data_IF_698726132244
#
_entry.id   IF_698726132244
#
_cell.length_a   1.000
_cell.length_b   1.000
_cell.length_c   1.000
_cell.angle_alpha   90.00
_cell.angle_beta   90.00
_cell.angle_gamma   90.00
#
_symmetry.space_group_name_H-M   'P 1'
#
loop_
_entity.id
_entity.type
_entity.pdbx_description
1 polymer ?
#
# COMPACT_ATOMS: atom_id res chain seq x y z
N UNK A 1 -3.26 25.78 1.91
CA UNK A 1 -2.52 26.25 0.21
C UNK A 1 -1.44 25.19 0.00
N UNK A 2 -1.77 24.53 -0.63
CA UNK A 2 -0.78 23.47 -1.46
C UNK A 2 0.04 24.13 -2.15
N UNK A 3 1.59 23.96 -2.32
CA UNK A 3 1.97 24.55 -3.17
C UNK A 3 2.60 24.19 -4.43
N UNK A 4 1.87 24.23 -5.61
CA UNK A 4 2.35 23.83 -6.73
C UNK A 4 4.04 23.12 -6.79
N UNK A 5 3.84 21.81 -7.17
CA UNK A 5 4.99 21.06 -7.55
C UNK A 5 5.24 19.87 -5.96
N UNK A 6 4.48 20.21 -4.76
CA UNK A 6 5.24 19.59 -3.66
C UNK A 6 5.25 17.97 -4.26
N UNK A 7 6.02 17.18 -3.84
CA UNK A 7 6.62 15.71 -3.62
C UNK A 7 6.56 15.72 -2.45
N UNK A 8 6.37 14.31 -2.45
CA UNK A 8 6.11 13.81 -0.85
C UNK A 8 6.80 12.14 -1.25
N UNK A 9 7.51 11.61 -0.29
CA UNK A 9 7.77 10.42 -0.58
C UNK A 9 7.31 9.82 0.86
N UNK A 10 6.34 8.64 0.53
CA UNK A 10 5.64 8.29 1.73
C UNK A 10 6.50 6.65 1.91
N UNK A 11 6.20 5.98 3.28
CA UNK A 11 6.49 4.97 3.00
C UNK A 11 5.60 4.14 4.05
N UNK A 12 5.78 2.59 3.97
CA UNK A 12 4.27 1.96 4.35
C UNK A 12 5.10 0.43 4.79
N UNK A 13 4.94 0.30 5.84
CA UNK A 13 5.39 -1.41 6.80
C UNK A 13 4.61 -1.66 7.79
N UNK A 14 3.51 -1.94 7.92
CA UNK A 14 2.05 -1.93 9.01
C UNK A 14 1.80 -3.02 9.16
N UNK A 15 2.19 -4.34 7.70
CA UNK A 15 2.35 -5.51 8.12
C UNK A 15 3.15 -6.26 7.90
N UNK A 16 2.84 -7.12 6.54
CA UNK A 16 3.85 -7.88 5.46
C UNK A 16 4.07 -7.47 4.25
N UNK A 17 4.07 -6.32 3.90
CA UNK A 17 4.32 -5.38 2.52
C UNK A 17 5.37 -4.43 2.90
N UNK A 18 6.37 -4.14 2.72
CA UNK A 18 7.45 -2.79 2.20
C UNK A 18 6.87 -2.04 0.93
N UNK A 19 6.49 -0.73 1.38
CA UNK A 19 6.00 -0.28 0.67
C UNK A 19 6.84 1.16 0.53
N UNK A 20 7.27 1.82 -0.82
CA UNK A 20 7.62 3.29 -0.64
C UNK A 20 6.80 3.98 -2.30
N UNK A 21 6.43 5.29 -2.13
CA UNK A 21 6.03 5.67 -2.98
C UNK A 21 6.05 7.72 -3.43
N UNK A 22 6.34 7.83 -4.15
CA UNK A 22 6.74 8.96 -4.72
C UNK A 22 5.08 10.29 -5.33
N UNK A 23 4.14 10.70 -4.20
CA UNK A 23 3.07 11.69 -4.90
C UNK A 23 3.71 12.95 -4.78
N UNK A 24 3.24 13.17 -5.99
CA UNK A 24 2.99 14.97 -6.79
C UNK A 24 1.96 15.77 -6.35
N UNK A 25 2.06 16.67 -5.63
CA UNK A 25 0.59 17.74 -5.68
C UNK A 25 -0.41 16.81 -5.07
N UNK A 26 -0.03 16.23 -3.95
CA UNK A 26 -1.39 15.17 -3.67
C UNK A 26 -2.17 14.25 -4.25
N UNK A 27 -2.30 14.09 -5.33
CA UNK A 27 -2.67 13.36 -6.24
C UNK A 27 -2.02 12.28 -7.46
N UNK A 28 -1.08 13.41 -7.83
CA UNK A 28 -0.27 12.33 -9.09
C UNK A 28 1.33 11.24 -8.39
N UNK A 29 0.92 9.88 -8.75
CA UNK A 29 1.82 9.44 -8.23
C UNK A 29 2.75 8.54 -9.57
N UNK A 30 3.81 9.69 -9.16
CA UNK A 30 5.32 9.17 -9.85
C UNK A 30 5.62 7.95 -9.66
N UNK A 31 5.71 7.52 -8.28
CA UNK A 31 6.12 5.77 -8.35
C UNK A 31 5.55 5.49 -7.00
N UNK A 32 5.56 3.77 -7.27
CA UNK A 32 4.88 2.89 -6.07
C UNK A 32 5.47 1.58 -6.21
N UNK A 33 6.53 1.29 -5.30
CA UNK A 33 7.26 0.16 -5.07
C UNK A 33 6.85 -0.69 -3.91
N UNK A 34 6.23 -1.77 -4.03
CA UNK A 34 5.64 -2.98 -3.24
C UNK A 34 7.09 -4.10 -2.94
N UNK A 35 7.33 -4.40 -2.00
CA UNK A 35 8.22 -5.94 -1.80
C UNK A 35 6.85 -6.69 -1.09
N UNK A 36 6.55 -7.45 -1.59
CA UNK A 36 5.67 -8.28 -0.83
C UNK A 36 6.44 -9.39 0.24
N UNK A 37 6.17 -9.84 0.90
CA UNK A 37 6.49 -11.12 2.34
C UNK A 37 5.67 -11.97 2.16
N UNK A 38 4.67 -12.37 1.00
CA UNK A 38 3.42 -13.67 1.08
C UNK A 38 4.11 -14.70 0.82
N UNK A 39 5.26 -15.13 0.67
CA UNK A 39 6.15 -16.28 -0.18
C UNK A 39 6.84 -16.58 1.53
N UNK A 40 6.85 -15.74 2.28
CA UNK A 40 8.18 -16.03 3.64
C UNK A 40 6.73 -16.50 4.69
N UNK A 41 5.24 -15.54 4.12
CA UNK A 41 4.17 -16.12 5.56
C UNK A 41 3.24 -17.05 4.97
N UNK A 42 3.30 -17.39 4.01
CA UNK A 42 2.53 -18.83 3.38
C UNK A 42 3.21 -20.03 4.17
N UNK A 43 4.20 -20.24 4.08
CA UNK A 43 4.67 -21.49 4.91
C UNK A 43 4.28 -21.30 6.36
N UNK A 44 3.81 -20.28 7.05
CA UNK A 44 3.71 -20.59 8.06
C UNK A 44 1.53 -20.56 8.42
N UNK A 45 0.86 -20.11 7.27
CA UNK A 45 -0.28 -19.95 6.92
C UNK A 45 -0.93 -18.95 7.53
N UNK A 46 -0.06 -17.73 7.59
CA UNK A 46 -0.30 -16.15 7.92
C UNK A 46 0.88 -15.24 8.30
N UNK A 47 0.59 -14.39 8.96
CA UNK A 47 1.82 -13.23 9.09
C UNK A 47 2.10 -13.53 10.20
N UNK A 48 3.35 -13.94 10.26
CA UNK A 48 4.26 -14.12 11.56
C UNK A 48 5.03 -12.87 11.82
N UNK A 49 4.71 -11.87 13.33
CA UNK A 49 5.22 -9.94 13.37
C UNK A 49 6.36 -10.40 13.32
N UNK A 50 7.03 -10.74 14.41
CA UNK A 50 8.67 -11.21 14.13
C UNK A 50 9.20 -11.17 13.07
N UNK A 51 9.00 -12.02 12.17
CA UNK A 51 9.58 -12.20 10.99
C UNK A 51 9.40 -11.06 10.07
N UNK A 52 8.10 -10.70 9.85
CA UNK A 52 7.63 -9.32 9.25
C UNK A 52 8.47 -8.06 9.40
N UNK A 53 9.13 -7.86 10.73
CA UNK A 53 9.86 -6.77 11.22
C UNK A 53 10.95 -7.16 10.63
N UNK A 54 11.77 -8.11 10.84
CA UNK A 54 13.01 -8.52 10.33
C UNK A 54 12.86 -8.57 8.69
N UNK A 55 12.37 -8.96 8.05
CA UNK A 55 12.10 -8.59 6.78
C UNK A 55 12.04 -6.73 6.17
N UNK A 56 11.19 -5.98 6.87
CA UNK A 56 11.21 -5.00 6.81
C UNK A 56 12.34 -4.03 6.90
N UNK A 57 13.54 -4.74 7.72
CA UNK A 57 14.83 -4.08 8.24
C UNK A 57 15.63 -4.28 7.15
N UNK A 58 15.59 -5.35 6.07
CA UNK A 58 16.61 -5.88 5.28
C UNK A 58 16.17 -5.07 4.16
N UNK A 59 14.60 -4.68 3.44
CA UNK A 59 14.23 -4.35 1.99
C UNK A 59 14.17 -2.87 2.21
N UNK A 60 13.93 -2.21 3.55
CA UNK A 60 13.25 -0.88 3.91
C UNK A 60 14.40 0.37 2.68
N UNK A 61 14.94 0.71 3.00
CA UNK A 61 16.35 1.29 2.35
C UNK A 61 16.18 0.88 0.84
N UNK A 62 16.43 -0.77 -0.11
CA UNK A 62 16.14 -0.52 -1.43
C UNK A 62 15.04 -0.47 -2.03
N UNK A 63 13.69 -0.56 -0.68
CA UNK A 63 12.45 -0.23 -1.65
C UNK A 63 12.18 1.35 -1.81
N UNK A 64 12.77 2.31 -1.03
CA UNK A 64 12.87 3.95 -1.19
C UNK A 64 14.02 3.98 -2.29
N UNK A 65 15.29 3.72 -2.50
CA UNK A 65 15.68 4.23 -3.48
C UNK A 65 15.49 4.09 -4.66
N UNK A 66 15.00 2.63 -4.81
CA UNK A 66 14.18 2.31 -5.88
C UNK A 66 12.68 3.25 -6.25
N UNK A 67 12.25 3.62 -5.16
CA UNK A 67 10.84 4.93 -5.54
C UNK A 67 11.21 5.48 -6.12
N UNK A 68 12.44 6.69 -5.24
CA UNK A 68 12.85 7.51 -6.19
C UNK A 68 13.70 7.32 -7.55
N UNK A 69 14.28 6.21 -7.62
CA UNK A 69 14.58 6.09 -9.07
C UNK A 69 13.52 6.11 -10.19
N UNK A 70 12.18 5.09 -9.84
CA UNK A 70 11.41 5.09 -10.31
C UNK A 70 10.85 6.33 -10.86
N UNK A 71 10.31 7.58 -9.95
CA UNK A 71 10.06 8.50 -10.00
C UNK A 71 11.32 9.60 -10.72
N UNK A 72 11.92 9.37 -10.99
CA UNK A 72 13.18 10.10 -11.35
C UNK A 72 13.60 11.62 -10.77
N UNK A 73 13.68 10.98 -9.35
CA UNK A 73 13.57 11.81 -8.20
C UNK A 73 14.72 11.72 -7.75
N UNK A 74 15.86 12.79 -7.07
CA UNK A 74 16.53 12.87 -6.15
C UNK A 74 16.45 13.51 -4.98
N UNK A 75 16.80 13.13 -3.89
CA UNK A 75 16.81 13.87 -2.14
C UNK A 75 16.24 15.15 -2.34
N UNK A 76 17.14 16.37 -3.17
CA UNK A 76 16.75 17.48 -3.59
C UNK A 76 15.58 18.05 -3.83
N UNK A 77 14.92 16.79 -4.80
CA UNK A 77 13.50 17.19 -5.25
C UNK A 77 12.26 16.73 -4.28
N UNK A 78 12.32 15.82 -3.24
CA UNK A 78 11.51 15.42 -2.11
C UNK A 78 11.15 16.61 -0.96
N UNK A 79 9.82 17.23 -1.07
CA UNK A 79 9.83 18.41 0.23
C UNK A 79 9.24 17.88 1.76
N UNK A 80 8.78 16.81 1.66
CA UNK A 80 8.27 15.92 2.65
C UNK A 80 8.51 14.64 3.01
N UNK A 81 8.77 13.71 3.72
CA UNK A 81 8.09 12.30 4.22
C UNK A 81 6.93 12.48 4.73
N UNK A 82 6.52 10.95 4.81
CA UNK A 82 5.39 10.88 5.24
C UNK A 82 5.38 9.25 5.62
N UNK A 83 4.88 8.70 6.65
CA UNK A 83 4.93 6.95 7.30
C UNK A 83 3.42 6.78 7.84
N UNK A 84 3.56 5.67 8.16
CA UNK A 84 2.67 5.12 8.66
C UNK A 84 2.76 5.16 9.72
N UNK A 85 1.85 5.55 10.53
CA UNK A 85 1.99 4.92 12.33
C UNK A 85 1.33 3.99 13.13
N UNK A 86 0.30 3.91 12.55
CA UNK A 86 -0.73 3.24 13.13
C UNK A 86 -1.79 3.20 12.00
N UNK A 87 -3.03 1.94 12.18
CA UNK A 87 -2.73 0.79 13.31
C UNK A 87 -1.76 -0.05 12.43
N UNK A 88 -1.09 -1.20 12.69
CA UNK A 88 -0.82 -2.27 12.66
C UNK A 88 0.11 -3.06 13.85
N UNK A 89 1.25 -3.90 12.87
CA UNK A 89 1.82 -4.77 13.93
C UNK A 89 2.99 -3.81 14.28
N UNK A 90 3.36 -3.86 15.66
CA UNK A 90 4.10 -3.29 16.42
C UNK A 90 5.70 -3.11 16.20
N UNK A 91 5.77 -4.00 15.70
CA UNK A 91 7.65 -4.37 15.05
C UNK A 91 7.70 -4.05 13.79
N UNK A 92 6.67 -4.27 12.57
CA UNK A 92 6.65 -3.82 11.44
C UNK A 92 6.76 -2.13 11.26
N UNK A 93 5.54 -1.47 11.41
CA UNK A 93 5.51 0.04 12.32
C UNK A 93 6.57 0.53 12.89
N UNK A 94 7.36 -0.21 13.51
CA UNK A 94 8.65 0.48 14.23
C UNK A 94 10.01 0.87 13.24
N UNK A 95 10.05 -0.19 12.53
CA UNK A 95 11.18 -0.24 11.30
C UNK A 95 10.70 1.12 10.68
N UNK A 96 9.70 1.41 9.95
CA UNK A 96 9.24 1.99 8.84
C UNK A 96 9.46 3.17 9.57
N UNK A 97 9.31 3.59 10.70
CA UNK A 97 8.96 5.04 11.28
C UNK A 97 10.55 5.54 11.71
N UNK A 98 11.43 4.48 12.34
CA UNK A 98 12.78 4.82 12.74
C UNK A 98 13.25 4.82 11.17
N UNK A 99 13.28 4.19 10.07
CA UNK A 99 13.66 4.23 8.70
C UNK A 99 13.19 5.95 8.64
N UNK A 100 11.89 6.35 8.75
CA UNK A 100 11.38 7.29 7.52
C UNK A 100 12.43 8.68 8.73
N UNK A 101 11.91 8.65 10.44
CA UNK A 101 12.43 9.56 11.17
C UNK A 101 13.99 9.84 10.64
N UNK A 102 14.67 8.55 10.59
CA UNK A 102 16.41 9.13 10.32
C UNK A 102 16.49 9.60 9.19
N UNK A 103 15.93 8.96 8.11
CA UNK A 103 15.84 9.95 6.40
C UNK A 103 15.17 11.45 6.61
N UNK A 104 14.24 11.52 7.77
CA UNK A 104 14.12 12.95 7.76
C UNK A 104 14.90 14.08 8.03
N UNK A 105 15.58 13.58 9.55
CA UNK A 105 16.27 14.30 10.07
C UNK A 105 17.97 14.51 9.12
N UNK A 106 18.28 13.38 8.38
CA UNK A 106 19.87 13.39 7.72
C UNK A 106 19.44 14.13 5.93
N UNK A 107 18.07 14.08 5.55
CA UNK A 107 18.11 14.78 4.59
C UNK A 107 17.12 16.65 5.20
N UNK A 108 17.05 16.62 6.38
CA UNK A 108 16.38 18.09 6.55
C UNK A 108 14.74 18.31 6.09
N UNK A 109 14.29 17.02 6.19
CA UNK A 109 12.84 17.26 5.55
C UNK A 109 11.85 16.84 6.60
N UNK A 110 10.61 17.73 6.42
CA UNK A 110 9.44 17.44 7.70
C UNK A 110 9.14 16.13 7.07
N UNK A 111 8.43 15.51 8.41
CA UNK A 111 7.72 14.36 8.61
C UNK A 111 6.86 13.95 9.11
N UNK A 112 5.37 13.66 8.36
CA UNK A 112 3.76 13.82 8.27
C UNK A 112 3.75 12.02 8.48
N UNK A 113 2.90 11.61 10.23
CA UNK A 113 2.53 10.64 10.41
C UNK A 113 0.79 10.33 9.57
N UNK A 114 1.02 9.30 8.89
CA UNK A 114 -0.11 8.93 8.31
C UNK A 114 -1.43 7.95 8.72
N UNK A 115 -2.03 7.83 9.17
CA UNK A 115 -3.00 6.34 9.68
C UNK A 115 -3.50 5.46 8.53
N UNK A 116 -2.67 4.26 8.61
CA UNK A 116 -2.85 3.46 7.88
C UNK A 116 -4.30 3.16 7.13
N UNK A 117 -5.32 3.19 8.08
CA UNK A 117 -6.73 3.35 7.72
C UNK A 117 -7.33 4.38 6.55
N UNK A 118 -7.05 5.48 7.05
CA UNK A 118 -7.26 6.69 6.15
C UNK A 118 -6.34 6.72 5.19
N UNK A 119 -5.04 6.29 4.91
CA UNK A 119 -4.29 5.66 3.40
C UNK A 119 -5.42 4.91 2.51
N UNK A 120 -6.08 4.05 2.93
CA UNK A 120 -6.37 2.94 2.16
C UNK A 120 -7.77 4.25 1.14
N UNK A 121 -8.80 4.59 2.35
CA UNK A 121 -9.13 5.83 1.86
C UNK A 121 -8.47 6.87 0.85
N UNK A 122 -7.85 7.32 0.63
CA UNK A 122 -7.34 8.29 -0.17
C UNK A 122 -6.17 7.91 -1.00
N UNK A 123 -6.19 6.62 -1.25
CA UNK A 123 -5.69 5.61 -2.29
C UNK A 123 -6.61 5.73 -3.71
N UNK A 124 -7.88 6.48 -3.28
CA UNK A 124 -8.85 6.22 -4.51
C UNK A 124 -8.76 7.90 -5.03
N UNK A 125 -8.01 8.37 -4.17
CA UNK A 125 -8.28 10.42 -4.96
C UNK A 125 -7.10 9.66 -6.03
N UNK A 126 -5.73 9.02 -5.67
CA UNK A 126 -4.77 8.82 -6.30
C UNK A 126 -5.24 8.94 -7.98
N UNK A 127 -4.33 10.11 -8.66
CA UNK A 127 -4.22 9.69 -10.45
C UNK A 127 -3.07 9.13 -10.59
N UNK A 128 -3.21 7.99 -11.66
CA UNK A 128 -2.00 7.33 -12.61
C UNK A 128 -1.74 8.59 -13.57
N UNK A 129 -0.58 9.25 -13.72
CA UNK A 129 -0.23 9.59 -15.14
C UNK A 129 -0.39 8.84 -15.89
N UNK A 130 -0.91 9.03 -17.21
CA UNK A 130 -0.89 8.19 -18.48
C UNK A 130 0.47 7.89 -19.05
N UNK A 131 0.62 6.51 -18.92
CA UNK A 131 2.24 6.55 -19.28
C UNK A 131 2.65 7.42 -20.22
N UNK A 132 3.58 8.34 -20.05
CA UNK A 132 4.14 8.73 -21.81
C UNK A 132 4.46 7.59 -22.84
N UNK A 133 3.81 7.64 -24.21
CA UNK A 133 4.41 6.51 -24.53
C UNK A 133 5.86 7.05 -25.28
N UNK A 134 6.95 6.14 -24.62
CA UNK A 134 8.04 6.24 -25.15
C UNK A 134 8.98 6.43 -24.40
N UNK A 135 9.10 5.35 -23.26
CA UNK A 135 10.31 4.87 -23.30
C UNK A 135 10.99 3.41 -22.43
N UNK A 136 11.38 2.49 -23.08
CA UNK A 136 11.42 1.38 -23.62
C UNK A 136 12.76 1.33 -22.07
N UNK A 137 12.93 1.05 -21.17
CA UNK A 137 14.04 0.87 -20.66
C UNK A 137 13.45 -0.87 -20.56
N UNK A 138 15.26 -1.33 -21.62
CA UNK A 138 15.02 -3.03 -20.87
C UNK A 138 15.85 -2.89 -19.85
N UNK A 139 15.60 -3.68 -18.93
CA UNK A 139 15.97 -3.79 -17.55
C UNK A 139 17.39 -5.36 -18.49
N UNK A 140 18.80 -4.60 -17.87
CA UNK A 140 19.55 -5.94 -17.83
C UNK A 140 19.34 -6.49 -16.89
N UNK A 141 19.16 -7.65 -16.91
CA UNK A 141 19.09 -8.82 -15.64
C UNK A 141 21.05 -8.96 -15.16
N UNK A 142 21.23 -8.52 -14.49
CA UNK A 142 22.78 -8.76 -13.70
C UNK A 142 22.67 -8.16 -12.40
N UNK A 143 22.04 -8.60 -11.63
CA UNK A 143 22.19 -8.36 -9.72
C UNK A 143 21.55 -9.22 -9.44
N UNK A 144 21.96 -10.76 -9.31
CA UNK A 144 21.16 -11.64 -8.23
C UNK A 144 21.07 -11.46 -7.48
N UNK A 145 19.37 -11.74 -6.87
CA UNK A 145 18.87 -12.33 -5.83
C UNK A 145 17.95 -13.65 -6.47
N UNK A 146 18.54 -14.68 -5.68
CA UNK A 146 16.99 -16.17 -6.47
C UNK A 146 16.05 -15.99 -5.59
N UNK A 147 14.83 -15.68 -6.88
CA UNK A 147 13.77 -16.45 -6.81
C UNK A 147 12.94 -16.16 -7.75
N UNK A 148 12.80 -17.37 -8.39
CA UNK A 148 11.96 -17.28 -9.84
C UNK A 148 10.63 -16.47 -9.07
N UNK A 149 9.86 -15.88 -10.07
CA UNK A 149 8.44 -15.37 -9.57
C UNK A 149 7.76 -16.10 -10.19
N UNK A 150 6.68 -16.44 -9.85
CA UNK A 150 5.48 -17.03 -10.61
C UNK A 150 4.65 -15.90 -10.99
N UNK A 151 4.33 -15.15 -12.14
CA UNK A 151 4.11 -14.52 -12.81
C UNK A 151 2.70 -14.63 -12.24
N UNK A 152 2.02 -13.76 -11.15
CA UNK A 152 0.29 -13.16 -11.09
C UNK A 152 0.46 -11.78 -11.27
N UNK A 153 -0.47 -11.97 -12.02
CA UNK A 153 -1.19 -10.71 -12.46
C UNK A 153 -1.68 -9.80 -11.06
N UNK A 154 -1.02 -9.55 -10.34
CA UNK A 154 -1.56 -8.65 -9.16
C UNK A 154 -2.33 -7.17 -9.56
N UNK A 155 -3.06 -7.46 -10.39
CA UNK A 155 -3.93 -6.11 -10.32
C UNK A 155 -4.59 -6.01 -9.12
N UNK A 156 -4.45 -4.67 -7.99
CA UNK A 156 -5.44 -4.81 -7.27
C UNK A 156 -6.77 -4.20 -8.13
N UNK A 157 -7.70 -5.63 -8.23
CA UNK A 157 -8.96 -4.59 -8.74
C UNK A 157 -9.99 -3.96 -7.76
N UNK A 158 -9.57 -2.86 -7.18
CA UNK A 158 -10.92 -2.15 -7.07
C UNK A 158 -11.87 -2.46 -8.14
N UNK A 159 -13.15 -3.17 -7.28
CA UNK A 159 -14.36 -3.60 -8.32
C UNK A 159 -14.80 -2.54 -8.59
N UNK A 160 -14.81 -1.38 -9.20
CA UNK A 160 -15.22 -0.89 -10.00
C UNK A 160 -16.27 -1.33 -10.89
N UNK A 161 -17.46 -1.56 -10.30
CA UNK A 161 -18.30 -1.79 -11.31
C UNK A 161 -18.70 -1.22 -13.00
N UNK A 162 -18.32 -1.78 -13.95
CA UNK A 162 -18.62 -1.77 -14.98
C UNK A 162 -19.94 -1.04 -15.28
N UNK A 163 -20.38 0.15 -15.62
CA UNK A 163 -20.94 0.70 -16.52
C UNK A 163 -21.23 2.02 -15.87
N UNK A 164 -20.56 2.88 -16.47
CA UNK A 164 -20.87 4.29 -16.47
C UNK A 164 -19.47 4.76 -17.17
N UNK A 165 -19.57 5.61 -18.42
CA UNK A 165 -19.13 6.33 -18.88
C UNK A 165 -18.61 7.86 -18.11
N UNK A 166 -17.93 7.77 -17.44
CA UNK A 166 -17.30 9.10 -16.51
C UNK A 166 -15.95 9.53 -17.30
N UNK A 167 -15.77 10.44 -18.26
CA UNK A 167 -15.02 10.85 -18.65
C UNK A 167 -14.73 12.28 -17.93
N UNK A 168 -14.46 11.81 -16.67
CA UNK A 168 -14.43 12.71 -15.72
C UNK A 168 -13.21 12.53 -14.98
N UNK A 169 -12.12 13.79 -14.59
CA UNK A 169 -10.59 13.47 -13.88
C UNK A 169 -11.22 14.01 -12.68
N UNK A 170 -12.10 13.39 -12.04
CA UNK A 170 -12.30 14.03 -10.99
C UNK A 170 -12.47 12.44 -9.59
N UNK A 171 -11.62 12.52 -9.00
CA UNK A 171 -11.38 11.55 -7.71
C UNK A 171 -12.76 11.95 -6.83
N UNK A 172 -13.13 10.79 -6.14
CA UNK A 172 -13.99 10.91 -5.20
C UNK A 172 -14.38 12.10 -4.54
N UNK A 173 -15.68 12.89 -4.25
CA UNK A 173 -16.09 14.04 -3.44
C UNK A 173 -16.59 13.44 -2.67
N UNK A 174 -16.87 14.55 -1.84
CA UNK A 174 -17.34 14.83 0.01
C UNK A 174 -18.73 15.38 0.12
N UNK A 175 -19.73 14.45 0.84
CA UNK A 175 -19.40 13.26 1.58
C UNK A 175 -19.12 12.12 1.12
N UNK A 176 -18.47 11.55 1.90
CA UNK A 176 -17.72 9.76 1.27
C UNK A 176 -18.34 8.80 2.15
N UNK A 177 -19.10 8.10 1.97
CA UNK A 177 -18.82 6.81 2.81
C UNK A 177 -18.12 5.67 2.06
N UNK A 178 -17.24 5.26 2.89
CA UNK A 178 -16.12 4.23 2.83
C UNK A 178 -16.48 3.21 3.44
N UNK A 179 -16.52 1.74 2.73
CA UNK A 179 -16.14 0.59 3.39
C UNK A 179 -14.83 -0.16 3.25
N UNK A 180 -14.47 0.00 4.36
CA UNK A 180 -12.78 -0.27 4.50
C UNK A 180 -12.86 -1.94 4.89
N UNK A 181 -12.40 -3.15 4.10
CA UNK A 181 -11.99 -4.07 4.07
C UNK A 181 -10.75 -4.86 3.62
N UNK A 182 -9.85 -5.58 4.76
CA UNK A 182 -8.79 -5.81 4.79
C UNK A 182 -8.54 -7.23 5.21
N UNK A 183 -7.63 -7.97 5.57
CA UNK A 183 -7.19 -8.83 6.53
C UNK A 183 -7.12 -8.09 7.83
N UNK A 184 -7.01 -7.21 8.75
CA UNK A 184 -7.22 -6.74 9.53
C UNK A 184 -8.11 -5.71 9.79
N UNK A 185 -8.42 -5.35 8.99
CA UNK A 185 -10.05 -4.43 9.31
C UNK A 185 -11.25 -4.80 8.26
N UNK A 186 -12.44 -4.21 9.02
CA UNK A 186 -13.54 -4.30 8.23
C UNK A 186 -14.49 -3.53 9.85
N UNK A 187 -15.10 -1.84 8.14
CA UNK A 187 -14.75 -0.37 8.97
C UNK A 187 -15.85 -0.44 7.86
N UNK A 188 -17.05 0.68 8.38
CA UNK A 188 -18.10 1.48 8.07
C UNK A 188 -17.39 3.36 8.08
N UNK A 189 -17.01 4.24 7.27
CA UNK A 189 -16.47 5.79 7.61
C UNK A 189 -17.11 6.13 6.79
N UNK A 190 -18.05 7.45 7.49
CA UNK A 190 -18.19 8.55 6.81
C UNK A 190 -17.28 9.63 6.94
N UNK A 191 -16.75 9.94 5.72
CA UNK A 191 -15.56 11.11 5.94
C UNK A 191 -16.44 12.15 4.96
N UNK A 192 -16.93 13.69 6.38
CA UNK A 192 -17.92 14.77 5.84
C UNK A 192 -16.65 15.44 5.09
N UNK A 193 -15.74 15.28 5.24
CA UNK A 193 -14.37 16.38 4.54
C UNK A 193 -12.88 15.97 4.73
N UNK A 194 -12.17 16.21 4.06
CA UNK A 194 -10.55 15.90 4.52
C UNK A 194 -9.93 15.96 5.91
N UNK A 195 -9.72 14.88 6.31
CA UNK A 195 -9.39 14.47 8.01
C UNK A 195 -10.64 14.67 8.82
N UNK A 196 -12.03 14.84 8.53
CA UNK A 196 -13.03 15.13 9.23
C UNK A 196 -13.83 13.91 8.93
N UNK A 197 -13.92 12.94 9.80
CA UNK A 197 -14.60 11.78 9.69
C UNK A 197 -15.24 10.72 11.13
N UNK A 198 -16.22 10.41 10.63
CA UNK A 198 -16.62 9.19 12.09
C UNK A 198 -16.67 7.81 11.47
N UNK A 199 -16.47 7.09 12.62
CA UNK A 199 -16.28 5.54 12.12
C UNK A 199 -18.13 5.43 12.49
N UNK A 200 -18.75 4.98 11.67
CA UNK A 200 -20.31 4.49 11.76
C UNK A 200 -20.44 2.91 12.38
N UNK A 201 -19.31 2.21 11.87
CA UNK A 201 -19.31 0.78 12.36
C UNK A 201 -18.15 0.02 12.37
N UNK A 202 -17.58 -0.98 13.06
CA UNK A 202 -16.56 -1.73 12.78
C UNK A 202 -17.05 -3.71 13.00
N UNK A 203 -16.53 -4.35 12.37
CA UNK A 203 -16.28 -5.87 12.84
C UNK A 203 -15.95 -5.41 14.65
N UNK A 204 -16.73 -6.75 14.89
CA UNK A 204 -16.45 -7.05 16.30
C UNK A 204 -15.75 -8.30 16.53
N UNK A 205 -15.34 -9.08 16.01
CA UNK A 205 -14.86 -10.43 15.48
C UNK A 205 -13.77 -10.36 14.44
N UNK A 206 -13.74 -11.37 13.98
CA UNK A 206 -12.83 -11.14 13.03
C UNK A 206 -12.72 -10.44 11.47
N UNK A 207 -11.90 -9.78 10.78
CA UNK A 207 -11.76 -9.00 9.89
C UNK A 207 -12.37 -10.03 8.73
N UNK A 208 -13.02 -9.47 7.52
CA UNK A 208 -13.47 -10.27 6.29
C UNK A 208 -12.42 -11.02 6.02
N UNK A 209 -11.14 -10.63 5.33
CA UNK A 209 -10.04 -10.97 4.86
C UNK A 209 -9.82 -12.32 5.70
N UNK A 210 -9.44 -11.97 7.41
CA UNK A 210 -9.11 -13.07 8.30
C UNK A 210 -10.00 -14.15 8.46
N UNK A 211 -11.73 -13.61 8.00
CA UNK A 211 -12.37 -14.63 8.23
C UNK A 211 -12.14 -15.84 6.63
N UNK A 212 -12.09 -15.11 5.37
CA UNK A 212 -11.91 -15.72 4.47
C UNK A 212 -10.21 -16.87 4.60
N UNK A 213 -9.18 -15.99 5.32
CA UNK A 213 -7.78 -17.08 5.53
C UNK A 213 -8.30 -18.35 6.61
N UNK A 214 -9.19 -17.92 7.33
CA UNK A 214 -9.71 -19.45 8.09
C UNK A 214 -10.48 -20.43 7.86
N UNK A 215 -11.22 -19.35 6.57
CA UNK A 215 -12.00 -20.74 5.82
C UNK A 215 -11.32 -21.16 4.56
N UNK A 216 -10.95 -20.61 4.10
CA UNK A 216 -9.93 -21.33 3.36
C UNK A 216 -9.11 -22.26 3.57
N UNK A 217 -8.28 -22.48 4.82
CA UNK A 217 -7.62 -23.42 5.37
C UNK A 217 -8.52 -24.17 5.72
N UNK A 218 -9.30 -24.20 6.44
CA UNK A 218 -10.76 -25.38 6.63
C UNK A 218 -10.85 -26.61 5.49
N UNK A 219 -11.18 -25.92 4.00
CA UNK A 219 -11.43 -26.26 3.05
C UNK A 219 -10.75 -26.37 2.20
N UNK A 220 -8.98 -26.29 2.63
CA UNK A 220 -7.89 -26.79 2.18
C UNK A 220 -7.33 -26.39 1.38
N UNK A 221 -8.05 -24.54 1.01
CA UNK A 221 -7.48 -23.73 0.04
C UNK A 221 -5.85 -23.10 0.19
N UNK A 222 -5.23 -22.94 -0.80
CA UNK A 222 -3.94 -22.24 -0.18
C UNK A 222 -4.11 -20.81 0.68
N UNK A 223 -3.11 -20.11 1.03
CA UNK A 223 -3.19 -19.11 1.44
C UNK A 223 -2.46 -17.84 0.36
N UNK A 224 -3.07 -16.58 0.35
CA UNK A 224 -4.26 -16.25 1.14
C UNK A 224 -5.19 -16.64 0.45
N UNK A 225 -6.17 -16.60 1.57
CA UNK A 225 -7.57 -16.97 1.76
C UNK A 225 -8.73 -16.49 0.43
N UNK A 226 -8.68 -15.22 0.87
CA UNK A 226 -9.37 -14.30 0.08
C UNK A 226 -9.53 -14.62 -1.56
N UNK A 227 -8.36 -13.97 -2.06
CA UNK A 227 -8.02 -14.62 -3.76
C UNK A 227 -8.37 -16.15 -4.04
N UNK A 228 -7.93 -16.98 -3.35
CA UNK A 228 -7.87 -18.57 -3.64
C UNK A 228 -9.48 -18.71 -3.14
N UNK A 229 -10.18 -18.80 -2.82
CA UNK A 229 -11.87 -18.67 -2.22
C UNK A 229 -12.54 -18.19 -3.48
N UNK A 230 -11.89 -16.80 -3.84
CA UNK A 230 -12.63 -15.80 -5.20
C UNK A 230 -12.32 -16.92 -6.70
N UNK A 231 -11.10 -17.53 -7.02
CA UNK A 231 -10.78 -18.53 -7.74
C UNK A 231 -11.61 -19.36 -8.43
N UNK A 232 -12.06 -20.36 -6.62
CA UNK A 232 -12.26 -21.55 -6.47
C UNK A 232 -13.64 -21.52 -6.67
N UNK A 233 -14.93 -19.88 -6.06
CA UNK A 233 -15.92 -19.62 -6.88
C UNK A 233 -16.52 -19.49 -8.20
N UNK A 234 -15.36 -19.12 -8.70
CA UNK A 234 -15.37 -18.80 -10.56
C UNK A 234 -15.91 -20.12 -10.86
N UNK A 235 -15.59 -21.13 -10.66
CA UNK A 235 -15.91 -22.94 -11.05
C UNK A 235 -17.11 -23.45 -10.22
N UNK A 236 -17.57 -22.73 -9.48
CA UNK A 236 -18.52 -23.82 -8.67
C UNK A 236 -19.88 -23.44 -9.03
#
# INVERSE_FOLDING_TARGET
IMQDDMKVLAIESSCDETAAAVVENGTDLLSNVIQSQIDIHAVFGGVVPEVAARSHLEVILPVVDKALADASCTWDDIDALAVTYAPGLVGSLLIGTLAARTLALLKNKPLYPIHHVEGHVYANFISHPTPAVGRGSSFSEDSALPAERPKTDNQIAGSASKENDVNSSDGPSFPLLALIVSGGHSQLVLFHDHGDYELLGQTQDDAVGEAFDKVAKIIGLPYPGGPSIAKAAESG
#
